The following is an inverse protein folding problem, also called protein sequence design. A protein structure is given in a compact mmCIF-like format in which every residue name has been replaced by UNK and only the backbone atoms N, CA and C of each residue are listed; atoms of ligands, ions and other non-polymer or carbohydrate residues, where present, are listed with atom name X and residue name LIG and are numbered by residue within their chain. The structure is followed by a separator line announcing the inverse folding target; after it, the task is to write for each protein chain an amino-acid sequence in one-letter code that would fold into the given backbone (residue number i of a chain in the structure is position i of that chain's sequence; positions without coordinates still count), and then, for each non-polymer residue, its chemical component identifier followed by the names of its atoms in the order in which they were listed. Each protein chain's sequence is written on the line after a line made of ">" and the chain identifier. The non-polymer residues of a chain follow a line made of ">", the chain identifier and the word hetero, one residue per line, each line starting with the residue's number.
data_IF_070080353888
#
_entry.id   IF_070080353888
#
_cell.length_a   1.000
_cell.length_b   1.000
_cell.length_c   1.000
_cell.angle_alpha   90.00
_cell.angle_beta   90.00
_cell.angle_gamma   90.00
#
_symmetry.space_group_name_H-M   'P 1'
#
loop_
_entity.id
_entity.type
_entity.pdbx_description
1 polymer ?
#
# COMPACT_ATOMS: atom_id res chain seq x y z
N UNK A 1 11.61 2.88 11.05
CA UNK A 1 10.19 2.23 10.46
C UNK A 1 10.29 0.62 10.62
N UNK A 2 11.29 -0.38 10.13
CA UNK A 2 11.61 -1.33 10.79
C UNK A 2 11.36 -1.89 12.24
N UNK A 3 12.55 -1.31 12.82
CA UNK A 3 12.41 -1.17 14.39
C UNK A 3 10.87 -0.86 15.09
N UNK A 4 10.72 0.12 14.37
CA UNK A 4 9.27 0.97 15.23
C UNK A 4 8.19 -0.04 14.74
N UNK A 5 7.97 -1.25 14.37
CA UNK A 5 7.06 -2.50 14.44
C UNK A 5 7.66 -3.96 14.89
N UNK A 6 9.07 -3.78 16.19
CA UNK A 6 9.56 -4.63 16.81
C UNK A 6 8.24 -4.69 18.14
N UNK A 7 8.31 -6.42 18.56
CA UNK A 7 7.56 -6.26 19.35
C UNK A 7 8.65 -7.18 20.58
N UNK A 8 8.00 -6.93 22.03
CA UNK A 8 8.29 -7.64 23.11
C UNK A 8 8.23 -8.94 23.26
N UNK A 9 6.73 -9.78 22.83
CA UNK A 9 6.57 -10.64 22.59
C UNK A 9 6.22 -11.77 21.39
N UNK A 10 5.90 -11.29 20.54
CA UNK A 10 5.65 -11.65 19.07
C UNK A 10 6.87 -11.11 17.97
N UNK A 11 6.99 -11.52 17.03
CA UNK A 11 7.56 -11.23 15.65
C UNK A 11 7.87 -9.88 15.04
N UNK A 12 6.68 -9.79 15.40
CA UNK A 12 6.12 -7.98 14.89
C UNK A 12 4.75 -7.46 15.82
N UNK A 13 4.58 -6.38 16.00
CA UNK A 13 3.56 -6.00 16.18
C UNK A 13 3.03 -4.75 14.82
N UNK A 14 1.33 -4.85 14.74
CA UNK A 14 0.74 -4.25 13.69
C UNK A 14 0.72 -2.95 13.67
N UNK A 15 1.03 -1.79 14.66
CA UNK A 15 1.13 -0.90 15.14
C UNK A 15 2.47 -0.26 15.66
N UNK A 16 2.93 1.01 15.11
CA UNK A 16 3.97 1.57 15.70
C UNK A 16 4.24 2.35 17.41
N UNK A 17 2.61 2.52 17.21
CA UNK A 17 2.85 3.52 18.96
C UNK A 17 3.04 4.70 18.12
N UNK A 18 3.55 5.53 17.28
CA UNK A 18 3.98 6.53 17.11
C UNK A 18 2.46 7.42 16.29
N UNK A 19 2.33 8.46 16.42
CA UNK A 19 1.44 9.52 15.84
C UNK A 19 1.82 9.92 14.52
N UNK A 20 2.87 9.47 14.00
CA UNK A 20 3.71 9.65 12.15
C UNK A 20 4.39 8.23 11.65
N UNK A 21 3.69 8.78 10.78
CA UNK A 21 4.67 7.84 9.64
C UNK A 21 4.18 6.52 9.48
N UNK A 22 2.49 6.60 10.04
CA UNK A 22 1.71 5.24 9.73
C UNK A 22 1.92 4.56 8.11
N UNK A 23 1.50 5.21 7.44
CA UNK A 23 2.21 4.80 5.88
C UNK A 23 3.21 3.59 5.61
N UNK A 24 4.42 4.17 5.79
CA UNK A 24 5.75 3.75 5.83
C UNK A 24 5.90 2.05 6.92
N UNK A 25 5.24 2.49 7.98
CA UNK A 25 5.60 1.58 8.98
C UNK A 25 4.50 0.46 8.73
N UNK A 26 3.22 0.68 8.54
CA UNK A 26 2.30 -0.03 7.63
C UNK A 26 2.94 -0.96 6.54
N UNK A 27 3.64 -0.30 5.65
CA UNK A 27 4.25 -1.47 4.28
C UNK A 27 5.61 -1.92 5.05
N UNK A 28 6.38 -1.35 6.09
CA UNK A 28 7.36 -2.61 6.83
C UNK A 28 6.91 -3.93 7.30
N UNK A 29 5.57 -3.51 7.83
CA UNK A 29 4.86 -4.84 8.29
C UNK A 29 4.34 -5.88 7.40
N UNK A 30 3.95 -5.33 6.31
CA UNK A 30 3.54 -5.78 4.79
C UNK A 30 5.03 -6.42 4.01
N UNK A 31 5.78 -6.02 4.39
CA UNK A 31 7.44 -6.65 3.54
C UNK A 31 8.01 -7.95 4.72
N UNK A 32 7.47 -8.10 5.80
CA UNK A 32 7.82 -9.22 6.94
C UNK A 32 7.34 -10.25 6.39
N UNK A 33 6.47 -10.46 5.32
CA UNK A 33 5.18 -11.83 4.64
C UNK A 33 5.58 -11.66 3.38
N UNK A 34 6.84 -10.80 3.02
CA UNK A 34 7.25 -11.09 1.51
C UNK A 34 8.11 -12.20 0.91
N UNK A 35 8.87 -12.78 2.10
CA UNK A 35 9.65 -13.88 2.07
C UNK A 35 10.74 -13.65 0.90
N UNK A 36 11.16 -12.24 1.29
CA UNK A 36 12.42 -11.36 0.75
C UNK A 36 11.85 -11.43 -0.92
N UNK A 37 10.79 -11.54 -1.51
CA UNK A 37 10.62 -11.88 -2.79
C UNK A 37 11.27 -10.58 -3.45
N UNK A 38 11.93 -10.65 -5.01
CA UNK A 38 12.50 -9.67 -5.17
C UNK A 38 11.77 -8.85 -6.24
N UNK A 39 10.67 -9.16 -6.44
CA UNK A 39 9.78 -8.16 -7.02
C UNK A 39 8.79 -8.14 -6.90
N UNK A 40 8.63 -7.18 -5.55
CA UNK A 40 7.63 -6.93 -4.73
C UNK A 40 7.24 -5.09 -4.52
N UNK A 41 5.70 -4.86 -4.81
CA UNK A 41 5.49 -3.66 -4.68
C UNK A 41 4.15 -3.54 -4.01
N UNK A 42 3.86 -2.58 -2.63
CA UNK A 42 2.66 -2.27 -2.33
C UNK A 42 2.37 -0.51 -2.68
N UNK A 43 1.28 -0.41 -2.70
CA UNK A 43 0.43 0.88 -3.57
C UNK A 43 -1.00 1.08 -2.58
N UNK A 44 -0.25 1.65 -1.55
CA UNK A 44 -0.83 2.58 -0.40
C UNK A 44 -1.85 3.70 -1.17
N UNK A 45 -3.27 3.82 -1.49
CA UNK A 45 -4.27 4.21 -2.03
C UNK A 45 -5.35 4.60 -1.17
N UNK A 46 -5.13 4.69 0.27
CA UNK A 46 -6.17 5.13 0.66
C UNK A 46 -6.60 6.54 0.93
N UNK A 47 -5.77 7.91 0.22
CA UNK A 47 -6.19 8.96 0.23
C UNK A 47 -6.92 8.99 -1.30
N UNK A 48 -6.98 8.51 -2.11
CA UNK A 48 -7.35 8.70 -3.63
C UNK A 48 -8.42 7.61 -4.26
N UNK A 49 -8.31 6.41 -2.94
CA UNK A 49 -9.68 5.53 -2.99
C UNK A 49 -11.23 6.32 -3.48
N UNK A 50 -11.50 7.15 -2.76
CA UNK A 50 -12.86 7.62 -2.53
C UNK A 50 -12.68 9.41 -2.79
N UNK A 51 -13.30 10.33 -3.10
CA UNK A 51 -13.05 11.48 -3.25
C UNK A 51 -14.53 11.86 -3.47
N UNK A 52 -14.91 13.61 -2.70
CA UNK A 52 -16.40 14.30 -2.92
C UNK A 52 -16.41 14.52 -4.18
N UNK A 53 -17.77 14.51 -4.42
CA UNK A 53 -18.59 14.64 -5.79
C UNK A 53 -19.30 16.34 -5.53
N UNK A 54 -19.63 17.37 -6.46
CA UNK A 54 -20.34 18.26 -6.41
C UNK A 54 -22.09 17.95 -5.83
N UNK A 55 -22.43 16.62 -6.48
CA UNK A 55 -23.99 16.55 -6.56
C UNK A 55 -23.99 15.06 -5.26
N UNK A 56 -23.18 14.55 -4.36
CA UNK A 56 -23.04 13.51 -3.72
C UNK A 56 -23.11 14.24 -2.25
N UNK A 57 -23.87 13.33 -1.61
CA UNK A 57 -23.42 13.46 -0.08
C UNK A 57 -22.53 12.88 0.82
N UNK A 58 -22.47 11.56 -0.03
CA UNK A 58 -20.82 10.71 0.27
C UNK A 58 -19.87 10.76 -0.33
N UNK A 59 -18.35 10.26 0.11
CA UNK A 59 -17.46 9.99 -0.88
C UNK A 59 -17.71 9.07 -2.01
N UNK A 60 -17.30 8.95 -3.02
CA UNK A 60 -17.53 8.01 -4.16
C UNK A 60 -16.40 7.45 -4.60
N UNK A 61 -16.54 5.71 -4.96
CA UNK A 61 -15.51 5.30 -5.15
C UNK A 61 -14.91 5.90 -6.60
N UNK A 62 -13.77 5.93 -6.99
CA UNK A 62 -12.92 6.76 -8.16
C UNK A 62 -12.53 5.41 -8.69
N UNK A 63 -12.02 4.53 -8.50
CA UNK A 63 -11.35 3.31 -9.35
C UNK A 63 -10.01 3.75 -9.48
N UNK A 64 -9.21 4.46 -8.62
CA UNK A 64 -8.02 4.73 -8.59
C UNK A 64 -7.49 3.80 -8.79
N UNK A 65 -6.10 3.58 -9.39
CA UNK A 65 -5.02 2.38 -9.54
C UNK A 65 -5.69 1.58 -10.71
N UNK A 66 -6.66 1.53 -11.07
CA UNK A 66 -7.24 0.47 -12.05
C UNK A 66 -6.51 0.94 -13.59
N UNK A 67 -6.61 2.07 -13.85
CA UNK A 67 -5.40 2.52 -15.19
C UNK A 67 -4.56 2.38 -15.23
N UNK A 68 -3.52 2.75 -13.84
CA UNK A 68 -2.46 1.74 -13.61
C UNK A 68 -1.96 0.96 -13.53
N UNK A 69 -2.27 -0.24 -13.42
CA UNK A 69 -2.21 -1.67 -12.99
C UNK A 69 -2.21 -1.97 -14.53
N UNK A 70 -3.16 -1.62 -15.20
CA UNK A 70 -3.34 -2.61 -16.19
C UNK A 70 -2.67 -1.89 -17.64
N UNK A 71 -2.23 -0.21 -17.91
CA UNK A 71 -1.15 -0.15 -18.12
C UNK A 71 0.31 -0.52 -18.08
N UNK A 72 0.41 -0.79 -16.62
CA UNK A 72 1.61 -1.36 -16.70
C UNK A 72 1.53 -2.95 -16.91
N UNK A 73 0.57 -3.65 -16.95
CA UNK A 73 0.45 -4.79 -17.53
C UNK A 73 0.60 -5.30 -18.67
N UNK A 74 0.25 -4.56 -19.50
CA UNK A 74 0.47 -4.05 -21.12
C UNK A 74 1.71 -3.38 -21.43
N UNK A 75 2.72 -2.92 -20.45
CA UNK A 75 3.77 -2.67 -21.04
C UNK A 75 5.03 -4.33 -20.59
N UNK A 76 4.45 -4.87 -19.69
CA UNK A 76 5.11 -6.14 -19.20
C UNK A 76 4.81 -7.29 -19.92
N UNK A 77 3.57 -7.35 -20.71
CA UNK A 77 3.20 -8.13 -21.45
C UNK A 77 3.76 -7.28 -22.98
N UNK A 78 4.20 -6.64 -23.62
CA UNK A 78 4.66 -6.18 -24.82
C UNK A 78 6.74 -6.09 -24.72
N UNK A 79 7.39 -6.11 -23.60
CA UNK A 79 8.49 -6.11 -23.30
C UNK A 79 9.20 -7.13 -23.33
N UNK A 80 10.19 -7.46 -24.45
CA UNK A 80 11.02 -9.06 -24.71
C UNK A 80 11.68 -8.87 -23.24
N UNK A 81 11.77 -10.34 -22.82
CA UNK A 81 12.17 -11.13 -21.51
C UNK A 81 14.06 -10.92 -21.96
#
# INVERSE_FOLDING_TARGET
>A
YREDIKSDVADVKNFSGKPLAGAISAAKFLEVFTEKHPVWAHLDIAGMAFADTEFGTQKNATGFGIRLLVDYLRHLADSPA
#
